data_IF_271225941623
#
_entry.id   IF_271225941623
#
_cell.length_a   1.000
_cell.length_b   1.000
_cell.length_c   1.000
_cell.angle_alpha   90.00
_cell.angle_beta   90.00
_cell.angle_gamma   90.00
#
_symmetry.space_group_name_H-M   'P 1'
#
loop_
_entity.id
_entity.type
_entity.pdbx_description
1 polymer ?
#
# COMPACT_ATOMS: atom_id res chain seq x y z
N UNK A 1 5.30 -28.90 -1.53
CA UNK A 1 5.51 -28.58 0.37
C UNK A 1 4.39 -27.89 0.72
N UNK A 2 3.99 -28.75 2.15
CA UNK A 2 2.82 -28.13 2.31
C UNK A 2 2.58 -26.92 2.46
N UNK A 3 1.12 -26.08 2.62
CA UNK A 3 0.78 -25.05 2.16
C UNK A 3 1.29 -24.51 3.80
N UNK A 4 1.76 -23.02 3.99
CA UNK A 4 2.17 -22.28 5.13
C UNK A 4 0.78 -22.06 5.63
N UNK A 5 0.27 -21.86 7.14
CA UNK A 5 -0.62 -21.06 7.81
C UNK A 5 -0.28 -19.17 6.71
N UNK A 6 -1.53 -18.97 6.75
CA UNK A 6 -1.96 -17.47 6.33
C UNK A 6 -1.15 -16.82 7.41
N UNK A 7 -1.37 -17.53 8.56
CA UNK A 7 -1.04 -15.71 10.13
C UNK A 7 0.69 -15.81 9.53
N UNK A 8 1.60 -16.70 9.26
CA UNK A 8 3.02 -17.00 9.00
C UNK A 8 3.42 -16.13 7.93
N UNK A 9 2.29 -15.84 6.63
CA UNK A 9 2.63 -14.76 5.26
C UNK A 9 1.91 -13.57 5.72
N UNK A 10 0.90 -12.85 6.31
CA UNK A 10 0.42 -11.80 6.19
C UNK A 10 1.30 -10.70 6.83
N UNK A 11 2.36 -11.24 7.80
CA UNK A 11 3.40 -10.11 7.58
C UNK A 11 4.41 -9.54 7.08
N UNK A 12 4.17 -10.30 5.40
CA UNK A 12 5.56 -10.32 4.55
C UNK A 12 4.19 -9.27 3.46
N UNK A 13 2.92 -9.43 3.58
CA UNK A 13 2.15 -9.19 2.33
C UNK A 13 2.38 -7.50 1.71
N UNK A 14 2.85 -6.40 2.84
CA UNK A 14 3.26 -5.41 2.51
C UNK A 14 4.49 -5.29 1.20
N UNK A 15 5.64 -6.52 1.69
CA UNK A 15 6.40 -6.42 0.48
C UNK A 15 6.27 -7.52 -0.83
N UNK A 16 5.10 -7.46 -1.22
CA UNK A 16 4.48 -8.12 -2.12
C UNK A 16 5.08 -9.14 -2.86
N UNK A 17 5.18 -9.83 -3.82
CA UNK A 17 5.82 -11.02 -4.13
C UNK A 17 6.79 -11.55 -3.59
N UNK A 18 8.08 -10.73 -3.78
CA UNK A 18 9.20 -10.86 -3.12
C UNK A 18 9.29 -11.64 -1.60
N UNK A 19 8.18 -10.52 -0.69
CA UNK A 19 8.15 -10.89 0.50
C UNK A 19 7.84 -12.39 0.61
N UNK A 20 6.30 -12.49 -0.18
CA UNK A 20 5.62 -13.60 0.01
C UNK A 20 6.44 -15.13 -0.77
N UNK A 21 7.02 -15.07 -1.57
CA UNK A 21 7.91 -16.04 -2.24
C UNK A 21 9.17 -16.06 -1.39
N UNK A 22 9.57 -15.25 -0.93
CA UNK A 22 10.76 -15.38 0.38
C UNK A 22 10.23 -16.36 1.72
N UNK A 23 8.66 -15.95 2.35
CA UNK A 23 8.46 -15.73 3.60
C UNK A 23 7.84 -17.92 2.90
N UNK A 24 6.98 -17.41 1.92
CA UNK A 24 5.91 -19.09 1.56
C UNK A 24 7.15 -20.21 1.06
N UNK A 25 8.33 -19.82 0.42
CA UNK A 25 9.09 -21.03 -0.61
C UNK A 25 10.43 -20.91 -0.12
N UNK A 26 11.14 -20.08 1.09
CA UNK A 26 12.51 -19.39 1.22
C UNK A 26 13.11 -18.99 -0.31
N UNK A 27 12.50 -18.68 -0.95
CA UNK A 27 13.01 -18.26 -2.39
C UNK A 27 13.36 -17.07 -2.69
N UNK A 28 14.15 -16.46 -2.69
CA UNK A 28 14.93 -15.16 -3.03
C UNK A 28 15.28 -14.75 -4.77
N UNK A 29 15.00 -13.44 -5.23
CA UNK A 29 15.19 -13.21 -6.24
C UNK A 29 16.81 -13.81 -7.02
N UNK A 30 17.72 -14.52 -5.61
CA UNK A 30 19.16 -14.97 -6.51
C UNK A 30 18.49 -16.49 -7.23
N UNK A 31 17.06 -17.14 -7.02
CA UNK A 31 16.63 -18.77 -7.00
C UNK A 31 16.56 -18.90 -8.41
N UNK A 32 17.06 -19.84 -9.14
CA UNK A 32 16.90 -20.07 -10.78
C UNK A 32 15.45 -19.86 -10.91
N UNK A 33 14.33 -20.29 -10.18
CA UNK A 33 13.02 -20.32 -10.40
C UNK A 33 11.80 -19.35 -9.86
N UNK A 34 12.86 -18.43 -9.69
CA UNK A 34 12.25 -17.01 -9.10
C UNK A 34 11.37 -16.67 -9.91
N UNK A 35 11.86 -15.96 -10.96
CA UNK A 35 11.18 -15.25 -12.31
C UNK A 35 9.95 -15.93 -12.58
N UNK A 36 9.99 -17.31 -12.96
CA UNK A 36 8.62 -18.50 -13.40
C UNK A 36 7.52 -18.12 -12.07
N UNK A 37 8.49 -18.68 -10.74
CA UNK A 37 7.37 -18.66 -9.71
C UNK A 37 6.24 -17.16 -9.20
N UNK A 38 7.51 -16.14 -9.58
CA UNK A 38 6.61 -14.57 -9.44
C UNK A 38 6.04 -14.34 -10.51
N UNK A 39 6.30 -14.73 -12.04
CA UNK A 39 5.24 -14.25 -13.18
C UNK A 39 4.11 -15.68 -12.15
N UNK A 40 3.82 -16.67 -12.56
CA UNK A 40 2.96 -16.84 -12.05
C UNK A 40 2.18 -16.84 -10.58
N UNK A 41 2.72 -16.28 -9.64
CA UNK A 41 2.26 -15.51 -8.54
C UNK A 41 1.27 -14.64 -9.03
N UNK A 42 1.95 -13.87 -9.80
CA UNK A 42 1.24 -12.62 -10.08
C UNK A 42 0.19 -12.62 -11.20
N UNK A 43 0.14 -13.81 -11.81
CA UNK A 43 -1.25 -13.85 -12.93
C UNK A 43 -2.30 -14.59 -12.13
N UNK A 44 -1.86 -15.38 -11.18
CA UNK A 44 -3.10 -15.75 -10.31
C UNK A 44 -3.49 -14.76 -9.71
N UNK A 45 -2.74 -13.95 -8.99
CA UNK A 45 -2.88 -12.37 -7.82
C UNK A 45 -3.92 -11.66 -9.31
N UNK A 46 -3.68 -11.99 -10.41
CA UNK A 46 -4.12 -10.54 -10.94
C UNK A 46 -5.81 -11.27 -11.37
N UNK A 47 -5.99 -12.42 -11.44
CA UNK A 47 -7.32 -13.04 -11.42
C UNK A 47 -8.18 -12.92 -10.42
N UNK A 48 -7.38 -12.92 -9.13
CA UNK A 48 -8.21 -13.09 -8.17
C UNK A 48 -8.21 -11.59 -7.05
N UNK A 49 -7.88 -10.60 -7.67
CA UNK A 49 -7.62 -9.59 -7.15
C UNK A 49 -8.14 -8.89 -6.18
N UNK A 50 -9.50 -8.95 -5.96
CA UNK A 50 -10.66 -8.37 -5.54
C UNK A 50 -11.73 -9.79 -4.78
N UNK A 51 -11.43 -10.61 -4.76
CA UNK A 51 -12.16 -11.99 -4.32
C UNK A 51 -12.78 -11.73 -2.64
N UNK A 52 -11.31 -11.77 -2.41
CA UNK A 52 -11.63 -11.39 -0.86
C UNK A 52 -10.49 -10.39 -0.57
N UNK A 53 -10.53 -9.42 -1.09
CA UNK A 53 -10.24 -7.83 -0.92
C UNK A 53 -10.91 -6.86 -0.65
N UNK A 54 -11.28 -6.26 1.26
CA UNK A 54 -12.07 -5.20 1.53
C UNK A 54 -10.70 -3.87 1.99
N UNK A 55 -12.33 -3.33 2.79
CA UNK A 55 -11.39 -2.00 2.86
C UNK A 55 -11.28 -3.22 4.75
N UNK A 56 -10.47 -2.76 5.43
CA UNK A 56 -10.64 -2.68 6.77
C UNK A 56 -11.85 -2.20 7.50
N UNK A 57 -12.38 -2.76 8.78
CA UNK A 57 -13.26 -2.11 9.34
C UNK A 57 -12.95 -0.81 9.98
N UNK A 58 -14.49 0.19 9.80
CA UNK A 58 -14.19 1.50 10.19
C UNK A 58 -13.55 2.67 8.69
N UNK A 59 -13.10 2.11 7.83
CA UNK A 59 -12.45 2.86 6.72
C UNK A 59 -13.52 3.14 5.76
N UNK A 60 -14.66 2.64 5.64
CA UNK A 60 -16.18 3.18 4.53
C UNK A 60 -16.34 4.16 5.43
N UNK A 61 -16.93 3.97 6.43
CA UNK A 61 -17.47 5.47 7.24
C UNK A 61 -16.39 6.56 7.42
N UNK A 62 -15.35 6.31 8.15
CA UNK A 62 -14.07 7.10 8.27
C UNK A 62 -14.43 8.22 6.72
N UNK A 63 -13.93 7.27 5.72
CA UNK A 63 -13.77 7.82 4.26
C UNK A 63 -15.65 9.11 3.76
N UNK A 64 -17.03 8.24 4.27
CA UNK A 64 -18.08 9.00 4.53
C UNK A 64 -17.88 10.28 4.87
N UNK A 65 -17.56 10.08 6.10
CA UNK A 65 -16.78 11.48 7.26
C UNK A 65 -16.36 12.36 6.38
N UNK A 66 -15.14 11.84 5.71
CA UNK A 66 -13.89 13.23 5.55
C UNK A 66 -14.72 13.47 4.09
N UNK A 67 -15.93 12.71 3.44
CA UNK A 67 -16.22 13.66 2.15
C UNK A 67 -17.37 14.68 2.37
N UNK A 68 -18.17 13.83 3.44
CA UNK A 68 -19.21 15.19 4.23
C UNK A 68 -18.68 16.66 4.67
N UNK A 69 -17.44 16.22 4.95
CA UNK A 69 -16.88 17.45 5.62
C UNK A 69 -16.18 18.17 4.15
N UNK A 70 -16.30 17.70 3.09
CA UNK A 70 -15.54 18.16 1.73
C UNK A 70 -14.08 18.17 1.60
N UNK A 71 -13.59 17.75 2.79
CA UNK A 71 -12.31 16.61 2.85
C UNK A 71 -11.51 15.80 1.75
N UNK A 72 -10.70 16.09 0.73
CA UNK A 72 -10.48 15.71 -0.37
C UNK A 72 -9.48 14.43 0.29
N UNK A 73 -9.16 13.35 -0.07
CA UNK A 73 -8.66 12.34 0.34
C UNK A 73 -7.96 11.68 -1.40
N UNK A 74 -6.67 10.79 -0.93
CA UNK A 74 -6.11 9.90 -1.99
C UNK A 74 -5.48 9.17 -2.07
N UNK A 75 -5.06 8.02 -2.52
CA UNK A 75 -3.99 6.88 -2.19
C UNK A 75 -3.09 6.84 -2.84
N UNK A 76 -2.11 6.61 -1.97
CA UNK A 76 -0.33 6.43 -2.47
C UNK A 76 -0.20 5.10 -2.47
N UNK A 77 0.52 4.05 -3.36
CA UNK A 77 0.68 2.79 -2.69
C UNK A 77 2.29 2.27 -3.79
N UNK A 78 3.05 1.74 -3.24
CA UNK A 78 3.63 0.76 -3.54
C UNK A 78 3.22 -0.10 -4.58
N UNK A 79 2.42 -0.52 -4.99
CA UNK A 79 1.77 -1.49 -5.44
C UNK A 79 1.90 -0.64 -7.29
N UNK A 80 2.24 -1.59 -7.79
CA UNK A 80 1.86 -0.87 -9.47
C UNK A 80 0.19 -0.66 -10.18
N UNK A 81 0.53 0.03 -10.90
CA UNK A 81 -0.86 0.88 -11.58
C UNK A 81 -1.81 -0.44 -12.61
N UNK A 82 -1.17 -1.03 -12.76
CA UNK A 82 -1.72 -2.19 -13.61
C UNK A 82 -2.60 -3.00 -12.44
N UNK A 83 -1.88 -3.35 -11.45
CA UNK A 83 -3.19 -4.24 -9.96
C UNK A 83 -3.94 -2.63 -9.27
N UNK A 84 -3.48 -1.66 -9.25
CA UNK A 84 -3.71 -0.73 -8.33
C UNK A 84 -5.16 -0.15 -8.93
N UNK A 85 -5.58 -0.09 -10.54
CA UNK A 85 -6.31 0.88 -11.37
C UNK A 85 -7.55 -0.38 -11.07
N UNK A 86 -7.51 -0.98 -11.61
CA UNK A 86 -8.30 -2.58 -11.36
C UNK A 86 -9.06 -2.47 -10.01
N UNK A 87 -8.01 -3.14 -9.12
CA UNK A 87 -8.45 -2.64 -7.17
C UNK A 87 -8.90 -1.76 -7.53
N UNK A 88 -9.12 -0.59 -6.96
CA UNK A 88 -9.82 0.72 -6.52
C UNK A 88 -10.98 0.92 -7.45
N UNK A 89 -11.08 0.30 -8.76
CA UNK A 89 -12.64 0.19 -9.62
C UNK A 89 -13.42 -0.86 -8.60
N UNK A 90 -12.88 -1.96 -8.60
CA UNK A 90 -13.56 -2.82 -8.00
C UNK A 90 -14.05 -2.56 -6.01
N UNK A 91 -13.13 -2.15 -5.94
CA UNK A 91 -13.58 -1.23 -4.17
C UNK A 91 -14.04 -0.34 -4.40
N UNK A 92 -15.00 0.38 -5.24
CA UNK A 92 -15.63 1.18 -5.89
C UNK A 92 -15.06 2.48 -5.34
N UNK A 93 -14.12 2.66 -5.24
CA UNK A 93 -13.52 4.22 -4.79
C UNK A 93 -13.08 5.48 -6.18
N UNK A 94 -12.48 4.21 -7.20
CA UNK A 94 -12.53 5.26 -8.03
C UNK A 94 -13.57 6.91 -8.32
N UNK A 95 -14.91 6.58 -8.42
CA UNK A 95 -15.51 7.60 -8.13
C UNK A 95 -15.69 8.52 -6.74
N UNK A 96 -15.06 8.28 -5.57
CA UNK A 96 -14.83 9.02 -4.87
C UNK A 96 -13.20 9.59 -4.29
N UNK A 97 -11.95 8.81 -4.64
CA UNK A 97 -10.64 9.46 -4.09
C UNK A 97 -10.58 10.71 -5.55
N UNK A 98 -10.03 11.66 -5.03
CA UNK A 98 -9.50 12.81 -5.51
C UNK A 98 -8.11 12.50 -6.58
N UNK A 99 -7.50 11.81 -6.22
CA UNK A 99 -6.24 10.86 -7.07
C UNK A 99 -5.76 9.54 -6.32
N UNK A 100 -4.99 8.73 -7.41
CA UNK A 100 -4.40 7.62 -7.10
C UNK A 100 -3.03 7.86 -7.94
N UNK A 101 -2.17 7.47 -6.80
CA UNK A 101 -0.37 7.50 -7.16
C UNK A 101 -0.07 5.84 -6.89
N UNK A 102 0.41 5.47 -7.72
CA UNK A 102 0.71 3.68 -7.91
C UNK A 102 2.58 3.89 -7.76
N UNK A 103 2.86 2.87 -7.43
CA UNK A 103 4.46 2.16 -7.34
C UNK A 103 5.37 2.70 -8.66
N UNK A 104 4.36 3.02 -9.62
CA UNK A 104 5.11 3.28 -11.16
C UNK A 104 4.99 4.70 -11.84
N UNK A 105 3.69 5.14 -10.51
CA UNK A 105 3.64 6.89 -11.56
C UNK A 105 4.76 7.23 -11.51
N UNK A 106 5.52 7.65 -10.44
CA UNK A 106 6.44 8.48 -10.95
C UNK A 106 7.86 7.62 -10.57
N UNK A 107 9.23 8.33 -10.38
CA UNK A 107 10.47 7.92 -10.98
C UNK A 107 10.94 6.66 -9.56
N UNK A 108 10.32 7.32 -8.20
CA UNK A 108 10.88 6.75 -6.86
C UNK A 108 9.53 6.32 -6.07
N UNK A 109 9.45 5.04 -5.65
CA UNK A 109 8.33 4.86 -4.71
C UNK A 109 8.53 4.89 -3.13
N UNK A 110 7.86 5.23 -2.95
CA UNK A 110 7.80 4.67 -1.39
C UNK A 110 9.28 4.10 -0.13
N UNK A 111 10.22 4.55 0.03
CA UNK A 111 10.10 5.69 1.14
C UNK A 111 10.65 6.90 0.96
N UNK A 112 11.11 6.79 -0.87
CA UNK A 112 11.17 8.35 -1.39
C UNK A 112 9.60 9.40 -1.15
N UNK A 113 9.98 10.88 -0.71
CA UNK A 113 8.39 11.65 -0.89
C UNK A 113 7.90 11.81 -2.04
N UNK A 114 8.40 11.43 -2.59
CA UNK A 114 7.84 11.72 -4.64
C UNK A 114 6.57 11.16 -4.70
N UNK A 115 6.43 10.12 -4.22
CA UNK A 115 4.73 9.83 -4.72
C UNK A 115 3.74 10.81 -3.85
N UNK A 116 4.29 11.06 -2.74
CA UNK A 116 3.36 11.97 -1.47
C UNK A 116 3.28 13.00 -1.78
N UNK A 117 4.60 13.81 -2.33
CA UNK A 117 4.72 14.85 -3.25
C UNK A 117 3.31 15.02 -4.72
N UNK A 118 3.25 14.06 -5.01
CA UNK A 118 2.86 13.99 -6.59
C UNK A 118 1.56 13.98 -5.93
N UNK A 119 0.80 13.11 -5.25
CA UNK A 119 -0.48 13.51 -4.60
C UNK A 119 -0.57 14.70 -4.33
N UNK A 120 0.25 15.55 -3.30
CA UNK A 120 -0.35 16.35 -3.26
C UNK A 120 -0.40 17.98 -4.02
N UNK A 121 0.51 17.73 -5.11
CA UNK A 121 0.30 18.31 -6.36
C UNK A 121 -1.05 18.32 -7.12
N UNK A 122 -2.00 16.86 -7.23
CA UNK A 122 -2.68 16.32 -7.50
C UNK A 122 -4.17 16.96 -7.03
N UNK A 123 -4.05 17.19 -5.44
CA UNK A 123 -4.47 17.44 -4.72
C UNK A 123 -4.81 18.63 -4.82
N UNK A 124 -4.05 19.45 -5.10
CA UNK A 124 -3.54 21.23 -4.83
C UNK A 124 -3.98 21.69 -3.41
N UNK A 125 -2.96 20.75 -2.61
CA UNK A 125 -2.71 20.61 -1.19
C UNK A 125 -1.13 20.62 -1.24
N UNK A 126 -0.98 21.59 0.12
CA UNK A 126 0.69 22.07 0.33
C UNK A 126 0.71 20.68 1.41
N UNK A 127 2.10 19.93 1.54
CA UNK A 127 2.28 18.87 2.30
C UNK A 127 1.92 19.03 3.72
N UNK A 128 2.54 20.20 4.68
CA UNK A 128 1.73 20.71 6.01
C UNK A 128 0.58 20.82 5.91
N UNK A 129 -0.49 20.68 5.11
CA UNK A 129 -1.37 21.08 5.35
C UNK A 129 -2.33 19.13 5.12
N UNK A 130 -1.56 18.17 4.75
CA UNK A 130 -2.03 17.21 4.13
C UNK A 130 -1.79 15.94 5.65
N UNK A 131 -2.32 15.38 5.95
CA UNK A 131 -2.33 14.13 6.76
C UNK A 131 -1.67 12.87 6.06
N UNK A 132 -0.72 11.92 6.51
CA UNK A 132 -0.74 11.10 5.63
C UNK A 132 -0.64 9.80 6.36
N UNK A 133 -1.43 8.44 6.39
CA UNK A 133 -1.93 7.35 6.79
C UNK A 133 -1.15 6.24 6.29
N UNK A 134 -0.73 5.28 7.06
CA UNK A 134 0.08 4.14 6.41
C UNK A 134 0.22 3.55 7.61
N UNK A 135 0.61 2.14 7.54
CA UNK A 135 0.52 0.87 8.19
C UNK A 135 2.18 0.01 7.75
N UNK A 136 3.01 0.76 7.36
CA UNK A 136 3.99 0.69 6.79
C UNK A 136 5.37 1.36 7.22
N UNK A 137 6.40 0.86 7.71
CA UNK A 137 7.46 2.00 8.36
C UNK A 137 7.94 3.24 7.11
N UNK A 138 8.18 2.47 5.79
CA UNK A 138 7.96 3.65 4.72
C UNK A 138 6.87 4.54 3.72
N UNK A 139 5.63 4.25 4.56
CA UNK A 139 4.63 5.32 4.44
C UNK A 139 4.90 6.44 5.72
N UNK A 140 5.48 5.93 6.93
CA UNK A 140 5.57 7.16 7.80
C UNK A 140 7.41 7.98 7.37
N UNK A 141 8.41 7.12 6.90
CA UNK A 141 9.36 7.86 6.44
C UNK A 141 8.74 8.85 5.42
N UNK A 142 8.46 8.39 4.31
CA UNK A 142 8.13 8.73 3.26
C UNK A 142 7.11 10.25 2.96
N UNK A 143 6.15 9.93 4.29
CA UNK A 143 5.44 11.09 4.91
C UNK A 143 6.43 12.14 5.44
N UNK A 144 6.92 12.03 6.41
CA UNK A 144 7.91 12.89 7.34
C UNK A 144 8.70 13.65 6.34
N UNK A 145 9.48 12.78 5.55
CA UNK A 145 10.51 13.22 3.65
C UNK A 145 9.59 14.47 3.23
N UNK A 146 8.51 14.22 2.90
CA UNK A 146 7.42 15.37 1.89
C UNK A 146 6.65 16.14 2.84
N UNK A 147 7.19 16.49 4.15
CA UNK A 147 6.78 17.42 5.07
C UNK A 147 5.06 17.03 5.65
N UNK A 148 4.69 16.06 5.03
CA UNK A 148 3.61 15.43 5.91
C UNK A 148 3.01 15.70 7.60
N UNK A 149 2.08 15.67 8.15
CA UNK A 149 2.23 15.41 9.35
C UNK A 149 1.53 13.69 9.03
N UNK A 150 1.96 12.99 10.14
CA UNK A 150 1.77 11.60 9.30
C UNK A 150 1.25 10.55 10.87
N UNK A 151 0.46 9.30 10.49
CA UNK A 151 -0.42 8.66 11.30
C UNK A 151 0.09 7.16 11.08
N UNK A 152 0.47 6.12 11.63
CA UNK A 152 0.77 4.78 11.49
C UNK A 152 0.00 4.66 12.16
N UNK A 153 -0.91 3.64 11.56
CA UNK A 153 -2.15 2.80 11.72
C UNK A 153 -1.13 1.71 12.12
N UNK A 154 -2.16 0.80 13.24
CA UNK A 154 -1.55 -0.77 13.90
C UNK A 154 -2.75 -1.86 13.88
N UNK A 155 -3.56 -1.88 12.43
CA UNK A 155 -4.72 -2.94 12.16
C UNK A 155 -4.74 -3.30 10.75
N UNK A 156 -3.05 -2.33 10.30
CA UNK A 156 -2.42 -3.08 8.66
C UNK A 156 -1.28 -4.14 8.78
N UNK A 157 -0.57 -4.28 7.95
CA UNK A 157 0.32 -5.50 7.05
C UNK A 157 1.48 -4.97 7.48
N UNK A 158 1.73 -4.63 9.34
CA UNK A 158 2.93 -4.06 9.65
C UNK A 158 4.37 -4.66 9.06
N UNK A 159 4.74 -5.93 9.21
CA UNK A 159 5.87 -6.19 8.65
C UNK A 159 6.28 -6.80 9.68
N UNK A 160 8.12 -7.15 9.77
CA UNK A 160 8.91 -6.95 10.41
C UNK A 160 9.68 -5.70 11.04
N UNK A 161 8.98 -4.37 10.79
CA UNK A 161 9.57 -3.44 10.82
C UNK A 161 10.12 -2.65 12.11
N UNK A 162 9.64 -3.63 13.54
CA UNK A 162 9.27 -3.01 15.00
C UNK A 162 8.03 -2.71 15.32
N UNK A 163 7.93 -2.12 16.60
CA UNK A 163 6.64 -1.75 16.87
C UNK A 163 6.39 -0.10 16.62
N UNK A 164 5.04 -0.01 16.03
CA UNK A 164 4.23 0.74 14.95
C UNK A 164 5.15 2.65 15.82
N UNK A 165 4.59 2.45 17.17
CA UNK A 165 5.27 4.09 18.02
C UNK A 165 6.67 4.23 18.20
N UNK A 166 7.53 3.52 17.50
CA UNK A 166 8.72 3.49 16.73
C UNK A 166 9.32 3.93 15.45
N UNK A 167 8.14 4.26 14.73
CA UNK A 167 8.46 5.11 13.37
C UNK A 167 8.48 6.14 13.39
N UNK A 168 8.28 6.87 14.54
CA UNK A 168 8.40 8.26 14.25
C UNK A 168 6.97 8.81 13.45
N UNK A 169 6.01 8.47 13.68
CA UNK A 169 4.44 9.11 12.96
C UNK A 169 4.30 10.51 13.96
#
# INVERSE_FOLDING_TARGET
RPPKALEMLRPYTSQGVRGLLKAGFDMDANHPEYEAMAQRFLDIYSQRLCLETRLFDGIPALLDALEAMNLGWGIVTNKRMRYTDPLVKLLQLSPRTNCVVSGDTVAEAKPSPLPILHACRLLERRPEKTLYVGDDRRDIVAGNAAGCRTVAVSYGYLGDSGPVHTWGA
#
